data_IF_598975626990
#
_entry.id   IF_598975626990
#
_cell.length_a   1.000
_cell.length_b   1.000
_cell.length_c   1.000
_cell.angle_alpha   90.00
_cell.angle_beta   90.00
_cell.angle_gamma   90.00
#
_symmetry.space_group_name_H-M   'P 1'
#
loop_
_entity.id
_entity.type
_entity.pdbx_description
1 polymer ?
#
# COMPACT_ATOMS: atom_id res chain seq x y z
N UNK A 1 -4.19 -20.81 -0.49
CA UNK A 1 -4.49 -20.34 1.29
C UNK A 1 -4.89 -19.12 1.63
N UNK A 2 -5.24 -18.63 2.45
CA UNK A 2 -5.62 -17.57 3.44
C UNK A 2 -5.87 -17.92 5.03
N UNK A 3 -4.96 -17.34 5.54
CA UNK A 3 -4.97 -17.19 6.87
C UNK A 3 -5.63 -15.90 7.27
N UNK A 4 -7.00 -16.20 7.96
CA UNK A 4 -7.46 -15.18 8.74
C UNK A 4 -8.34 -15.21 10.35
N UNK A 5 -8.27 -14.02 10.48
CA UNK A 5 -9.20 -14.05 12.21
C UNK A 5 -10.44 -13.50 11.83
N UNK A 6 -11.19 -14.70 12.16
CA UNK A 6 -13.32 -14.48 12.40
C UNK A 6 -13.31 -13.37 13.20
N UNK A 7 -14.42 -12.54 12.84
CA UNK A 7 -14.11 -10.80 13.51
C UNK A 7 -15.26 -11.54 14.47
N UNK A 8 -16.17 -12.79 14.52
CA UNK A 8 -17.09 -13.40 15.49
C UNK A 8 -16.66 -14.00 16.63
N UNK A 9 -15.55 -15.22 16.08
CA UNK A 9 -15.07 -15.79 17.16
C UNK A 9 -14.10 -15.79 17.92
N UNK A 10 -12.69 -14.92 16.74
CA UNK A 10 -11.77 -13.90 17.30
C UNK A 10 -10.68 -15.64 17.35
N UNK A 11 -10.63 -16.67 16.74
CA UNK A 11 -10.19 -17.66 15.69
C UNK A 11 -9.73 -17.50 14.55
N UNK A 12 -8.24 -17.90 15.02
CA UNK A 12 -7.55 -17.79 13.39
C UNK A 12 -7.54 -19.09 12.30
N UNK A 13 -8.28 -19.05 11.01
CA UNK A 13 -8.57 -19.89 9.99
C UNK A 13 -7.92 -20.27 8.92
N UNK A 14 -7.48 -21.21 8.62
CA UNK A 14 -6.45 -21.29 7.21
C UNK A 14 -7.39 -21.87 5.97
N UNK A 15 -8.17 -20.60 5.53
CA UNK A 15 -9.37 -20.77 4.30
C UNK A 15 -8.72 -21.23 2.80
N UNK A 16 -9.25 -22.48 2.92
CA UNK A 16 -9.00 -22.74 1.31
C UNK A 16 -9.64 -21.94 0.03
N UNK A 17 -8.76 -21.90 -1.21
CA UNK A 17 -9.13 -20.83 -1.84
C UNK A 17 -10.46 -21.13 -2.59
N UNK A 18 -11.34 -22.46 -2.54
CA UNK A 18 -12.84 -22.62 -2.78
C UNK A 18 -13.43 -21.90 -1.99
N UNK A 19 -12.81 -21.37 -0.99
CA UNK A 19 -13.99 -20.52 -0.31
C UNK A 19 -13.80 -18.85 -0.05
N UNK A 20 -13.11 -18.82 -0.87
CA UNK A 20 -13.03 -17.07 -1.83
C UNK A 20 -14.45 -17.09 -2.55
N UNK A 21 -14.86 -16.07 -1.98
CA UNK A 21 -16.24 -15.88 -3.05
C UNK A 21 -16.03 -14.67 -3.87
N UNK A 22 -15.37 -13.76 -3.43
CA UNK A 22 -14.57 -12.80 -4.68
C UNK A 22 -13.46 -12.26 -4.25
N UNK A 23 -13.14 -11.47 -4.98
CA UNK A 23 -11.37 -10.75 -4.71
C UNK A 23 -11.91 -9.42 -5.39
N UNK A 24 -11.66 -8.05 -4.92
CA UNK A 24 -12.02 -6.78 -5.47
C UNK A 24 -10.82 -6.01 -5.81
N UNK A 25 -10.21 -5.49 -6.45
CA UNK A 25 -8.77 -5.02 -6.31
C UNK A 25 -9.53 -3.62 -6.66
N UNK A 26 -8.62 -3.02 -5.27
CA UNK A 26 -9.38 -1.35 -4.98
C UNK A 26 -7.99 -0.89 -5.43
N UNK A 27 -7.78 0.42 -5.79
CA UNK A 27 -6.51 1.35 -6.13
C UNK A 27 -5.35 0.84 -4.99
N UNK A 28 -5.81 0.79 -3.48
CA UNK A 28 -5.31 1.31 -2.44
C UNK A 28 -5.32 -0.10 -1.32
N UNK A 29 -6.08 -1.31 -1.73
CA UNK A 29 -5.78 -2.54 -1.33
C UNK A 29 -6.80 -4.05 -2.23
N UNK A 30 -6.33 -4.95 -1.69
CA UNK A 30 -7.61 -6.34 -2.45
C UNK A 30 -8.26 -6.19 -1.62
N UNK A 31 -10.00 -6.27 -1.75
CA UNK A 31 -10.48 -6.84 -0.70
C UNK A 31 -11.01 -8.35 -1.19
N UNK A 32 -11.14 -9.38 -0.09
CA UNK A 32 -11.55 -10.12 -0.36
C UNK A 32 -12.63 -10.96 0.27
N UNK A 33 -13.50 -11.52 -0.05
CA UNK A 33 -14.54 -12.47 0.36
C UNK A 33 -14.37 -13.32 0.70
N UNK A 34 -14.63 -14.04 1.92
CA UNK A 34 -14.67 -15.61 2.63
C UNK A 34 -15.43 -16.38 3.40
N UNK A 35 -16.01 -17.33 2.65
CA UNK A 35 -16.67 -17.86 4.16
C UNK A 35 -16.30 -18.74 5.17
N UNK A 36 -16.18 -17.93 6.07
CA UNK A 36 -15.50 -18.51 7.51
C UNK A 36 -15.99 -19.57 7.80
N UNK A 37 -15.31 -20.60 8.21
CA UNK A 37 -15.57 -22.20 8.75
C UNK A 37 -16.12 -22.50 9.98
N UNK A 38 -15.76 -20.94 10.75
CA UNK A 38 -16.00 -21.41 12.13
C UNK A 38 -17.25 -20.42 12.54
N UNK A 39 -17.41 -19.33 11.84
CA UNK A 39 -18.57 -18.96 12.59
C UNK A 39 -19.79 -19.00 11.02
N UNK A 40 -19.73 -19.63 9.85
CA UNK A 40 -20.46 -19.97 9.00
C UNK A 40 -21.01 -18.69 7.93
N UNK A 41 -19.94 -17.39 8.45
CA UNK A 41 -20.65 -15.84 8.20
C UNK A 41 -19.87 -15.79 6.93
N UNK A 42 -20.22 -14.90 6.13
CA UNK A 42 -19.12 -14.40 5.16
C UNK A 42 -18.58 -13.00 5.19
N UNK A 43 -16.61 -12.79 5.36
CA UNK A 43 -16.33 -11.51 5.98
C UNK A 43 -15.36 -11.38 4.46
N UNK A 44 -14.97 -9.98 4.62
CA UNK A 44 -14.48 -9.26 3.77
C UNK A 44 -12.82 -9.15 4.38
N UNK A 45 -11.91 -9.55 3.88
CA UNK A 45 -10.55 -9.49 4.41
C UNK A 45 -9.67 -8.21 3.48
N UNK A 46 -9.19 -7.25 3.88
CA UNK A 46 -8.34 -6.38 3.16
C UNK A 46 -7.09 -6.29 3.11
N UNK A 47 -5.87 -7.36 1.90
CA UNK A 47 -4.96 -7.27 1.74
C UNK A 47 -4.42 -6.00 1.51
N UNK A 48 -3.20 -5.91 2.07
CA UNK A 48 -2.17 -4.41 2.37
C UNK A 48 -0.84 -4.59 1.57
N UNK A 49 -1.14 -5.10 0.50
CA UNK A 49 0.41 -5.25 -0.48
C UNK A 49 0.24 -4.15 -1.26
N UNK A 50 -0.33 -3.14 -1.82
CA UNK A 50 -0.34 -2.56 -2.20
C UNK A 50 -0.24 -1.17 -1.58
N UNK A 51 -0.57 -1.02 -0.25
CA UNK A 51 0.62 0.17 0.85
C UNK A 51 1.59 0.40 0.94
N UNK A 52 2.34 -1.07 1.31
CA UNK A 52 3.62 -1.25 1.35
C UNK A 52 4.48 -0.61 0.26
N UNK A 53 3.54 -1.69 -1.09
CA UNK A 53 3.77 -0.70 -2.61
C UNK A 53 4.10 0.99 -2.73
N UNK A 54 2.87 1.27 -2.53
CA UNK A 54 2.39 3.13 -2.15
C UNK A 54 3.62 3.57 -1.30
N UNK A 55 3.83 3.08 -0.39
CA UNK A 55 4.34 3.99 0.73
C UNK A 55 5.86 4.64 -0.11
N UNK A 56 6.53 3.04 -0.63
CA UNK A 56 7.79 2.89 -1.40
C UNK A 56 7.47 3.92 -2.85
N UNK A 57 6.39 4.12 -3.45
CA UNK A 57 6.72 5.04 -4.22
C UNK A 57 6.61 6.33 -4.03
N UNK A 58 5.44 6.45 -3.48
CA UNK A 58 5.80 8.12 -2.42
C UNK A 58 7.10 8.68 -2.35
N UNK A 59 7.37 7.50 -0.95
CA UNK A 59 8.98 7.91 -0.92
C UNK A 59 10.31 8.03 -1.60
N UNK A 60 10.15 7.12 -3.17
CA UNK A 60 10.82 7.65 -3.65
C UNK A 60 10.55 8.86 -4.35
N UNK A 61 9.23 9.27 -4.68
CA UNK A 61 8.70 10.48 -5.49
C UNK A 61 9.24 11.78 -4.71
N UNK A 62 9.35 11.17 -3.22
CA UNK A 62 9.56 12.60 -2.45
C UNK A 62 10.85 12.93 -2.81
N UNK A 63 11.76 11.76 -2.73
CA UNK A 63 12.94 11.55 -2.94
C UNK A 63 13.92 12.05 -4.20
N UNK A 64 13.22 12.04 -5.01
CA UNK A 64 13.32 12.63 -6.74
C UNK A 64 13.21 14.14 -6.54
N UNK A 65 12.06 14.59 -5.58
CA UNK A 65 11.42 16.25 -5.81
C UNK A 65 12.43 16.61 -4.97
N UNK A 66 13.18 16.14 -3.79
CA UNK A 66 14.21 16.91 -3.34
C UNK A 66 15.59 16.82 -3.79
N UNK A 67 15.70 15.95 -4.29
CA UNK A 67 17.21 16.62 -5.46
C UNK A 67 17.00 17.19 -6.38
N UNK A 68 15.64 17.17 -7.24
CA UNK A 68 15.49 18.23 -8.02
C UNK A 68 15.82 19.76 -7.55
N UNK A 69 14.92 20.18 -6.44
CA UNK A 69 14.92 21.15 -5.74
C UNK A 69 16.48 21.50 -5.18
N UNK A 70 16.80 20.59 -4.42
CA UNK A 70 18.47 20.74 -4.50
C UNK A 70 18.91 21.74 -5.40
N UNK A 71 19.09 20.51 -6.76
CA UNK A 71 20.12 21.18 -7.69
C UNK A 71 19.34 22.30 -8.32
N UNK A 72 18.25 22.76 -8.45
CA UNK A 72 17.84 24.18 -8.74
C UNK A 72 18.60 25.04 -8.25
N UNK A 73 18.06 24.84 -6.63
CA UNK A 73 18.99 25.61 -6.06
C UNK A 73 20.28 26.33 -5.58
N UNK A 74 21.38 24.78 -6.00
CA UNK A 74 22.24 25.40 -6.40
C UNK A 74 22.41 25.73 -7.59
N UNK A 75 22.24 25.46 -8.81
CA UNK A 75 22.26 26.56 -9.88
C UNK A 75 21.72 27.99 -9.48
N UNK A 76 20.67 28.09 -8.78
CA UNK A 76 20.45 29.52 -8.86
C UNK A 76 21.50 30.42 -7.83
N UNK A 77 22.08 29.81 -6.59
CA UNK A 77 22.96 30.28 -5.95
C UNK A 77 24.15 30.34 -6.81
N UNK A 78 24.91 29.48 -7.64
CA UNK A 78 25.69 29.54 -8.85
C UNK A 78 25.44 30.94 -9.33
N UNK A 79 24.33 31.14 -9.66
CA UNK A 79 24.02 32.36 -10.69
C UNK A 79 24.23 33.33 -9.82
N UNK A 80 23.94 33.26 -9.13
CA UNK A 80 24.12 35.01 -8.25
C UNK A 80 25.27 35.18 -7.53
N UNK A 81 26.33 34.28 -7.24
CA UNK A 81 28.03 34.32 -7.44
C UNK A 81 28.72 34.83 -8.53
N UNK A 82 27.85 34.56 -9.89
CA UNK A 82 28.58 35.14 -11.05
C UNK A 82 27.90 36.37 -11.77
N UNK A 83 27.06 37.46 -11.17
CA UNK A 83 26.23 38.48 -10.98
C UNK A 83 27.51 39.23 -10.98
N UNK A 84 28.69 39.85 -11.54
CA UNK A 84 29.38 41.29 -11.67
C UNK A 84 28.53 42.32 -11.29
N UNK A 85 29.65 42.94 -10.53
CA UNK A 85 29.09 44.53 -9.79
C UNK A 85 29.25 45.55 -10.42
#
# INVERSE_FOLDING_TARGET
>A
MLLITCPVTRTDELVADRRIRSVANHPTHIAVAVDCPSCGGTHVFRTGRRWEDRHTERTAQAAQQAAVQATTAAAARAARVREPA
#
